data_IF_691074027902
#
_entry.id   IF_691074027902
#
_cell.length_a   1.000
_cell.length_b   1.000
_cell.length_c   1.000
_cell.angle_alpha   90.00
_cell.angle_beta   90.00
_cell.angle_gamma   90.00
#
_symmetry.space_group_name_H-M   'P 1'
#
loop_
_entity.id
_entity.type
_entity.pdbx_description
1 polymer ?
#
# COMPACT_ATOMS: atom_id res chain seq x y z
N UNK A 1 -7.30 25.76 7.73
CA UNK A 1 -7.59 24.34 7.41
C UNK A 1 -6.69 23.52 7.99
N UNK A 2 -7.82 22.23 8.47
CA UNK A 2 -7.27 21.12 9.45
C UNK A 2 -6.73 20.40 8.27
N UNK A 3 -5.32 20.32 8.50
CA UNK A 3 -4.04 19.72 8.70
C UNK A 3 -4.05 18.52 9.23
N UNK A 4 -4.76 17.28 8.11
CA UNK A 4 -4.92 16.28 9.45
C UNK A 4 -3.13 15.61 9.25
N UNK A 5 -2.09 15.57 10.07
CA UNK A 5 -1.34 15.15 9.95
C UNK A 5 -0.94 13.89 10.44
N UNK A 6 -1.14 12.61 9.42
CA UNK A 6 -0.67 11.48 9.78
C UNK A 6 0.83 11.38 9.93
N UNK A 7 1.26 11.04 11.15
CA UNK A 7 2.47 10.81 11.26
C UNK A 7 2.85 9.20 10.86
N UNK A 8 3.67 8.64 9.34
CA UNK A 8 3.44 7.12 9.29
C UNK A 8 5.21 6.58 9.49
N UNK A 9 5.43 5.85 9.79
CA UNK A 9 6.76 5.14 9.56
C UNK A 9 6.44 3.68 8.28
N UNK A 10 7.32 4.44 7.35
CA UNK A 10 7.59 2.35 6.45
C UNK A 10 8.61 1.69 6.42
N UNK A 11 8.74 0.89 5.62
CA UNK A 11 9.78 -0.37 5.30
C UNK A 11 9.69 -0.37 4.12
N UNK A 12 10.62 -0.13 3.01
CA UNK A 12 10.84 -0.78 1.87
C UNK A 12 11.63 -1.95 2.11
N UNK A 13 10.95 -2.47 1.44
CA UNK A 13 11.73 -4.22 1.20
C UNK A 13 12.51 -4.84 0.24
N UNK A 14 13.83 -4.60 -0.03
CA UNK A 14 14.55 -4.87 -1.19
C UNK A 14 15.85 -5.38 -0.75
N UNK A 15 16.58 -5.58 -1.60
CA UNK A 15 17.89 -6.30 -1.64
C UNK A 15 18.87 -5.28 -0.84
N UNK A 16 19.20 -4.06 -1.99
CA UNK A 16 20.19 -3.01 -1.59
C UNK A 16 19.31 -1.68 -2.01
N UNK A 17 19.83 -0.29 -1.19
CA UNK A 17 19.46 0.67 -1.81
C UNK A 17 20.28 1.24 -2.74
N UNK A 18 19.71 1.57 -3.96
CA UNK A 18 20.34 1.57 -4.88
C UNK A 18 19.86 3.36 -5.72
N UNK A 19 20.77 4.28 -6.73
CA UNK A 19 20.28 5.46 -7.23
C UNK A 19 18.49 4.97 -7.58
N UNK A 20 18.55 4.75 -8.18
CA UNK A 20 16.52 4.78 -8.30
C UNK A 20 15.67 4.81 -7.02
N UNK A 21 16.25 3.99 -5.97
CA UNK A 21 15.57 3.74 -4.62
C UNK A 21 15.57 5.43 -3.74
N UNK A 22 16.81 5.86 -3.89
CA UNK A 22 17.37 7.17 -3.19
C UNK A 22 16.76 8.17 -4.18
N UNK A 23 16.03 8.11 -5.70
CA UNK A 23 15.75 9.16 -6.34
C UNK A 23 14.08 9.06 -5.87
N UNK A 24 13.30 8.25 -6.10
CA UNK A 24 12.04 7.69 -5.68
C UNK A 24 11.36 7.99 -4.15
N UNK A 25 12.81 7.79 -3.38
CA UNK A 25 12.45 7.49 -2.11
C UNK A 25 12.59 8.62 -0.87
N UNK A 26 14.04 9.07 -1.67
CA UNK A 26 14.57 9.76 -0.48
C UNK A 26 14.56 10.94 0.02
N UNK A 27 13.07 11.37 0.08
CA UNK A 27 12.57 13.12 0.27
C UNK A 27 11.79 12.58 1.23
N UNK A 28 11.48 10.80 1.43
CA UNK A 28 10.77 10.44 2.96
C UNK A 28 11.84 10.19 3.51
N UNK A 29 12.48 10.78 4.62
CA UNK A 29 13.22 10.65 5.59
C UNK A 29 13.68 9.23 5.28
N UNK A 30 14.36 8.76 3.90
CA UNK A 30 14.50 7.30 3.58
C UNK A 30 16.43 7.00 4.70
N UNK A 31 16.41 6.15 5.34
CA UNK A 31 17.32 5.66 6.51
C UNK A 31 17.71 4.11 5.52
N UNK A 32 18.89 4.13 5.26
CA UNK A 32 19.57 2.64 4.40
C UNK A 32 19.76 2.42 5.41
N UNK A 33 20.79 2.21 6.81
CA UNK A 33 21.44 1.64 7.39
C UNK A 33 20.36 0.93 9.11
N UNK A 34 19.86 0.38 8.21
CA UNK A 34 18.39 -0.67 9.05
C UNK A 34 19.35 -1.44 9.64
N UNK A 35 18.92 -2.37 11.34
CA UNK A 35 19.28 -3.49 11.84
C UNK A 35 18.52 -4.31 11.11
N UNK A 36 17.78 -4.42 10.16
CA UNK A 36 17.60 -5.77 9.21
C UNK A 36 17.73 -6.08 8.00
N UNK A 37 19.26 -6.72 7.37
CA UNK A 37 19.51 -6.91 6.16
C UNK A 37 18.24 -6.97 4.91
N UNK A 38 18.10 -6.58 3.98
CA UNK A 38 17.60 -6.14 3.11
C UNK A 38 16.18 -5.57 3.01
N UNK A 39 16.05 -4.47 4.24
CA UNK A 39 15.12 -3.18 4.80
C UNK A 39 15.53 -1.59 4.68
N UNK A 40 15.03 -0.71 3.66
CA UNK A 40 15.30 0.35 3.80
C UNK A 40 13.96 1.35 4.75
N UNK A 41 14.16 1.69 5.77
CA UNK A 41 13.19 2.76 6.81
C UNK A 41 12.65 4.36 6.25
N UNK A 42 11.60 4.33 6.01
CA UNK A 42 11.05 5.69 5.66
C UNK A 42 10.47 6.58 6.77
N UNK A 43 10.61 8.14 6.65
CA UNK A 43 9.35 8.14 7.73
C UNK A 43 8.68 9.97 7.16
N UNK A 44 7.08 9.77 6.89
CA UNK A 44 6.50 10.91 6.73
C UNK A 44 5.82 11.33 7.96
N UNK A 45 6.92 12.05 9.33
CA UNK A 45 6.25 12.23 10.07
C UNK A 45 6.66 13.86 9.94
N UNK A 46 5.55 14.49 9.46
CA UNK A 46 4.98 16.20 9.68
C UNK A 46 3.57 16.72 8.93
N UNK A 47 3.00 17.81 8.82
CA UNK A 47 2.39 18.26 8.35
C UNK A 47 2.58 18.41 6.73
N UNK A 48 1.73 18.53 6.28
CA UNK A 48 2.06 18.60 4.49
C UNK A 48 2.59 16.91 3.88
N UNK A 49 2.54 15.60 4.92
CA UNK A 49 2.35 14.62 4.64
C UNK A 49 2.56 13.81 3.52
N UNK A 50 3.46 13.81 2.61
CA UNK A 50 4.16 12.96 1.63
C UNK A 50 5.09 13.15 0.71
N UNK A 51 5.87 13.08 -0.10
CA UNK A 51 7.12 13.56 -1.07
C UNK A 51 6.16 14.04 -2.50
N UNK A 52 5.82 15.60 -2.64
CA UNK A 52 5.34 15.76 -3.66
C UNK A 52 6.07 15.83 -5.36
N UNK A 53 5.84 15.28 -6.17
CA UNK A 53 6.44 15.11 -7.36
C UNK A 53 7.64 15.78 -7.32
N UNK A 54 7.05 17.59 -7.31
CA UNK A 54 8.07 18.50 -6.83
C UNK A 54 9.82 18.27 -6.23
N UNK A 55 9.55 17.42 -4.93
CA UNK A 55 10.56 17.13 -4.58
C UNK A 55 11.34 16.20 -4.99
N UNK A 56 10.58 14.87 -5.57
CA UNK A 56 11.14 13.79 -6.36
C UNK A 56 11.94 14.04 -7.86
N UNK A 57 11.53 15.12 -7.93
CA UNK A 57 11.94 15.77 -9.71
C UNK A 57 13.35 16.08 -9.60
N UNK A 58 14.06 16.25 -8.61
CA UNK A 58 15.48 16.80 -8.38
C UNK A 58 16.41 15.23 -8.22
N UNK A 59 15.70 14.39 -7.51
CA UNK A 59 16.35 13.24 -7.25
C UNK A 59 16.31 12.32 -8.56
N UNK A 60 15.30 12.74 -9.46
CA UNK A 60 15.29 11.68 -10.90
C UNK A 60 15.71 12.67 -12.32
N UNK A 61 16.44 13.58 -11.96
CA UNK A 61 17.16 14.77 -12.48
C UNK A 61 18.87 14.31 -12.53
N UNK A 62 19.31 13.86 -11.00
CA UNK A 62 20.42 13.40 -10.96
C UNK A 62 20.78 11.85 -11.02
N UNK A 63 19.43 11.25 -11.38
CA UNK A 63 19.41 9.84 -11.35
C UNK A 63 19.53 10.05 -13.14
N UNK A 64 18.77 10.50 -13.66
CA UNK A 64 19.07 10.47 -15.65
C UNK A 64 20.45 10.91 -15.82
N UNK A 65 21.34 11.92 -15.21
CA UNK A 65 22.73 12.28 -15.17
C UNK A 65 23.76 11.44 -14.74
N UNK A 66 23.39 10.63 -13.40
CA UNK A 66 24.22 9.31 -12.97
C UNK A 66 24.35 8.29 -14.65
N UNK A 67 22.93 8.01 -14.93
CA UNK A 67 22.97 7.24 -16.06
C UNK A 67 23.76 7.71 -17.56
N UNK A 68 23.88 8.96 -17.54
CA UNK A 68 24.12 9.76 -18.97
C UNK A 68 23.56 10.02 -20.06
N UNK A 69 22.08 9.53 -19.51
CA UNK A 69 21.08 10.16 -20.66
C UNK A 69 20.78 11.29 -20.89
N UNK A 70 20.78 11.53 -22.32
CA UNK A 70 20.95 12.77 -23.64
C UNK A 70 19.48 13.47 -22.93
N UNK A 71 19.99 14.62 -21.84
CA UNK A 71 18.70 15.63 -21.95
C UNK A 71 20.09 16.93 -21.43
N UNK A 72 19.56 17.84 -21.72
CA UNK A 72 19.72 19.32 -21.33
C UNK A 72 19.54 19.66 -20.27
N UNK A 73 20.09 19.81 -19.35
CA UNK A 73 20.30 20.61 -18.06
C UNK A 73 19.30 21.93 -17.99
N UNK A 74 19.82 22.90 -19.48
CA UNK A 74 18.89 23.98 -19.36
C UNK A 74 17.34 23.88 -19.83
N UNK A 75 17.21 23.13 -20.23
CA UNK A 75 16.21 23.04 -20.77
C UNK A 75 14.67 22.51 -19.81
N UNK A 76 15.14 21.88 -18.44
CA UNK A 76 14.52 21.77 -17.31
C UNK A 76 13.35 20.54 -17.63
N UNK A 77 13.88 19.46 -17.54
CA UNK A 77 12.21 18.43 -18.43
C UNK A 77 11.15 18.35 -17.72
N UNK A 78 10.21 18.34 -17.95
CA UNK A 78 9.24 18.20 -17.19
C UNK A 78 9.36 16.69 -16.13
N UNK A 79 8.62 16.07 -15.21
CA UNK A 79 8.72 14.62 -14.23
C UNK A 79 8.25 13.45 -15.30
N UNK A 80 7.13 14.04 -16.29
CA UNK A 80 6.49 12.66 -17.42
C UNK A 80 7.74 12.71 -18.09
N UNK A 81 8.47 13.57 -18.88
CA UNK A 81 9.29 13.44 -19.83
C UNK A 81 10.51 12.72 -19.77
N UNK A 82 11.19 12.85 -18.01
CA UNK A 82 12.40 12.18 -17.15
C UNK A 82 11.79 10.81 -16.91
N UNK A 83 10.57 10.68 -16.57
CA UNK A 83 9.71 8.89 -16.62
C UNK A 83 9.78 8.44 -17.80
N UNK A 84 9.68 9.29 -18.83
CA UNK A 84 9.48 8.13 -19.79
C UNK A 84 10.76 7.84 -20.59
N UNK A 85 12.02 8.95 -20.02
CA UNK A 85 13.60 8.65 -21.15
C UNK A 85 13.99 7.44 -20.32
N UNK A 86 13.95 7.47 -18.32
CA UNK A 86 14.08 6.67 -18.09
C UNK A 86 13.67 4.91 -18.22
N UNK A 87 11.94 5.23 -18.66
CA UNK A 87 11.56 4.04 -19.07
C UNK A 87 12.04 3.47 -19.86
N UNK A 88 12.57 4.76 -21.30
CA UNK A 88 12.97 4.07 -22.21
C UNK A 88 14.44 3.09 -22.02
N UNK A 89 15.12 3.77 -21.18
CA UNK A 89 16.51 3.37 -20.44
C UNK A 89 16.58 1.76 -19.94
N UNK A 90 15.09 1.85 -18.69
CA UNK A 90 14.72 0.22 -18.16
C UNK A 90 14.44 -0.18 -18.92
N UNK A 91 14.33 -0.30 -20.30
CA UNK A 91 13.05 -0.97 -21.29
C UNK A 91 11.72 -1.55 -20.48
N UNK A 92 11.43 -0.36 -19.92
CA UNK A 92 10.11 -0.56 -19.07
C UNK A 92 9.19 0.57 -20.29
N UNK A 93 9.43 1.15 -21.53
CA UNK A 93 8.51 2.10 -22.37
C UNK A 93 7.69 1.39 -23.16
N UNK A 94 7.47 0.21 -23.72
CA UNK A 94 6.46 -0.42 -23.77
C UNK A 94 5.70 -1.30 -22.73
N UNK A 95 5.74 -1.31 -21.69
CA UNK A 95 5.31 -1.51 -20.62
C UNK A 95 3.54 -0.94 -21.09
N UNK A 96 2.27 -1.45 -21.25
CA UNK A 96 0.85 -0.94 -20.65
C UNK A 96 0.83 -0.72 -19.97
N UNK A 97 1.50 -0.78 -18.57
CA UNK A 97 0.43 0.14 -16.97
C UNK A 97 2.23 0.91 -17.14
N UNK A 98 2.82 0.75 -17.98
CA UNK A 98 3.58 1.97 -17.52
C UNK A 98 3.16 3.46 -18.38
N UNK A 99 3.14 3.25 -19.77
CA UNK A 99 2.22 3.59 -20.72
C UNK A 99 0.88 4.77 -19.95
N UNK A 100 0.33 3.38 -19.74
CA UNK A 100 -0.75 4.15 -19.17
C UNK A 100 -1.20 5.23 -17.98
N UNK A 101 0.07 4.78 -16.94
CA UNK A 101 0.62 5.57 -15.90
C UNK A 101 0.97 6.60 -16.51
N UNK A 102 1.76 6.53 -16.99
CA UNK A 102 2.80 8.30 -17.38
C UNK A 102 1.38 9.36 -17.98
N UNK A 103 0.32 8.13 -19.12
CA UNK A 103 -0.37 9.38 -19.63
C UNK A 103 -1.38 9.93 -18.75
N UNK A 104 -1.79 8.82 -17.57
CA UNK A 104 -3.06 9.88 -16.41
C UNK A 104 -2.62 10.41 -15.43
N UNK A 105 -1.74 10.20 -15.18
CA UNK A 105 -0.64 11.19 -13.87
C UNK A 105 -0.12 12.22 -14.68
N UNK A 106 -0.55 13.66 -13.28
CA UNK A 106 -0.60 15.08 -13.96
C UNK A 106 0.65 15.64 -13.47
N UNK A 107 1.32 14.82 -12.16
CA UNK A 107 2.89 14.59 -11.50
C UNK A 107 2.20 15.97 -10.89
N UNK A 108 1.62 16.92 -10.42
CA UNK A 108 1.39 17.86 -9.69
C UNK A 108 0.99 17.91 -8.30
N UNK A 109 0.64 17.02 -7.89
CA UNK A 109 0.44 16.78 -6.67
C UNK A 109 1.51 15.73 -5.45
N UNK A 110 1.17 15.47 -4.47
CA UNK A 110 1.64 14.27 -3.64
C UNK A 110 1.86 13.13 -4.38
N UNK A 111 3.28 12.23 -4.48
CA UNK A 111 3.75 11.44 -5.12
C UNK A 111 3.16 9.88 -3.86
N UNK A 112 2.30 9.15 -4.48
CA UNK A 112 1.55 7.88 -3.86
C UNK A 112 2.64 6.86 -3.79
N UNK A 113 2.80 6.26 -3.04
CA UNK A 113 3.18 5.35 -2.41
C UNK A 113 3.39 4.15 -3.52
N UNK A 114 2.10 3.64 -3.85
CA UNK A 114 1.62 2.70 -4.96
C UNK A 114 2.68 2.69 -6.22
N UNK A 115 2.25 4.46 -6.56
CA UNK A 115 2.99 5.27 -7.33
C UNK A 115 4.12 4.46 -7.33
N UNK A 116 4.92 5.07 -6.60
CA UNK A 116 6.59 5.54 -6.42
C UNK A 116 6.75 3.08 -6.64
N UNK A 117 6.31 2.46 -6.11
CA UNK A 117 6.33 0.96 -6.07
C UNK A 117 6.26 0.89 -7.22
N UNK A 118 5.48 1.33 -8.21
CA UNK A 118 4.72 0.75 -9.66
C UNK A 118 5.99 1.22 -10.34
N UNK A 119 6.68 2.44 -10.66
CA UNK A 119 7.77 2.66 -10.95
C UNK A 119 9.14 2.18 -10.69
N UNK A 120 9.78 2.00 -9.10
CA UNK A 120 10.49 1.32 -9.13
C UNK A 120 10.85 -0.18 -9.36
N UNK A 121 9.86 -0.89 -9.67
CA UNK A 121 9.67 -2.32 -9.76
C UNK A 121 9.73 -1.88 -11.44
N UNK A 122 9.93 -1.16 -12.14
CA UNK A 122 10.52 -1.14 -13.41
C UNK A 122 11.32 -0.35 -13.61
N UNK A 123 12.31 0.07 -12.73
CA UNK A 123 13.04 0.74 -12.72
C UNK A 123 14.63 0.29 -12.14
N UNK A 124 14.20 -1.08 -12.23
CA UNK A 124 15.36 -2.10 -11.37
C UNK A 124 16.54 -2.11 -12.13
N UNK A 125 17.34 -1.32 -10.87
CA UNK A 125 18.92 -1.16 -11.30
C UNK A 125 20.03 -1.96 -10.24
N UNK A 126 18.44 -3.25 -9.89
CA UNK A 126 19.21 -4.11 -9.11
C UNK A 126 19.01 -3.84 -7.23
N UNK A 127 18.09 -2.90 -7.02
CA UNK A 127 17.68 -3.01 -5.63
C UNK A 127 16.43 -3.92 -5.45
N UNK A 128 16.01 -4.48 -6.79
CA UNK A 128 14.78 -5.59 -6.22
C UNK A 128 14.00 -5.98 -4.92
N UNK A 129 13.18 -4.73 -5.62
CA UNK A 129 12.22 -3.97 -4.58
C UNK A 129 10.86 -5.14 -4.63
N UNK A 130 10.30 -5.97 -3.12
CA UNK A 130 9.51 -6.44 -3.17
C UNK A 130 8.00 -6.04 -2.52
N UNK A 131 8.35 -5.09 -1.51
CA UNK A 131 7.00 -4.43 -0.84
C UNK A 131 7.94 -3.13 -0.45
N UNK A 132 6.21 -2.43 -0.10
CA UNK A 132 6.60 -1.35 0.71
C UNK A 132 5.17 -1.39 1.91
N UNK A 133 5.81 -1.52 3.32
CA UNK A 133 4.77 -1.52 4.10
C UNK A 133 4.80 -0.10 5.08
N UNK A 134 3.72 0.47 5.45
CA UNK A 134 3.79 1.69 6.16
C UNK A 134 3.03 1.43 7.14
N UNK A 135 3.17 2.19 8.62
CA UNK A 135 1.81 2.40 9.45
C UNK A 135 1.77 3.70 10.10
N UNK A 136 0.73 4.59 10.00
CA UNK A 136 0.44 5.74 10.24
C UNK A 136 -0.22 6.17 11.54
N UNK A 137 -0.01 7.01 12.61
CA UNK A 137 -1.08 6.90 13.45
C UNK A 137 -1.35 8.75 13.11
N UNK A 138 -2.77 8.80 13.60
CA UNK A 138 -3.24 10.01 13.60
C UNK A 138 -3.06 10.83 14.71
N UNK A 139 -1.92 11.88 14.43
CA UNK A 139 -1.72 12.75 15.85
C UNK A 139 -2.59 13.77 15.79
N UNK A 140 -3.95 14.07 16.89
CA UNK A 140 -4.52 15.33 17.16
C UNK A 140 -4.15 15.68 17.93
N UNK A 141 -4.53 16.81 18.60
CA UNK A 141 -3.79 17.48 20.03
C UNK A 141 -5.28 17.91 20.68
N UNK A 142 -6.72 17.28 20.24
CA UNK A 142 -7.90 17.83 20.63
C UNK A 142 -8.66 16.25 20.83
N UNK A 143 -8.79 16.27 22.28
CA UNK A 143 -9.32 15.17 23.14
C UNK A 143 -11.18 14.72 23.17
N UNK A 144 -11.19 15.06 21.73
CA UNK A 144 -12.86 14.92 21.87
C UNK A 144 -13.50 13.86 20.99
N UNK A 145 -12.51 13.01 20.56
CA UNK A 145 -13.15 11.42 20.01
C UNK A 145 -11.98 10.26 20.33
N UNK A 146 -12.13 8.79 19.97
CA UNK A 146 -10.64 8.43 20.39
C UNK A 146 -9.66 8.27 19.67
N UNK A 147 -8.75 9.35 20.33
CA UNK A 147 -7.87 9.58 19.93
C UNK A 147 -6.02 8.97 19.54
N UNK A 148 -6.90 7.82 19.33
CA UNK A 148 -5.66 6.17 18.68
C UNK A 148 -6.39 6.06 18.10
N UNK A 149 -5.93 6.30 16.06
CA UNK A 149 -6.35 6.06 15.07
C UNK A 149 -5.64 5.99 14.57
N UNK A 150 -5.11 4.60 13.42
CA UNK A 150 -3.99 4.10 12.62
C UNK A 150 -4.70 3.65 11.68
N UNK A 151 -3.64 3.91 10.53
CA UNK A 151 -3.78 3.59 9.20
C UNK A 151 -2.71 2.37 8.93
N UNK A 152 -2.93 1.44 7.99
CA UNK A 152 -1.78 0.43 7.76
C UNK A 152 -1.85 0.03 6.63
N UNK A 153 -0.34 0.47 5.01
CA UNK A 153 0.03 0.07 4.26
C UNK A 153 0.30 -0.71 3.30
N UNK A 154 0.16 -2.45 3.22
CA UNK A 154 1.33 -3.22 2.32
C UNK A 154 0.88 -3.00 0.93
N UNK A 155 2.10 -3.02 0.27
CA UNK A 155 2.09 -2.56 -1.30
C UNK A 155 3.18 -3.57 -1.84
N UNK A 156 2.52 -4.28 -2.72
CA UNK A 156 3.71 -5.88 -3.54
C UNK A 156 3.00 -6.07 -4.92
N UNK A 157 3.83 -6.29 -5.51
CA UNK A 157 3.37 -7.22 -6.54
C UNK A 157 2.14 -8.49 -6.40
N UNK A 158 1.63 -9.01 -5.79
CA UNK A 158 0.85 -9.74 -4.91
C UNK A 158 -0.49 -9.04 -4.72
N UNK A 159 -0.03 -8.23 -3.84
CA UNK A 159 -1.11 -7.67 -2.84
C UNK A 159 -1.10 -6.01 -2.85
N UNK A 160 -2.17 -5.24 -2.37
CA UNK A 160 -2.34 -3.62 -2.11
C UNK A 160 -3.26 -4.37 -1.11
N UNK A 161 -2.63 -3.76 0.35
CA UNK A 161 -3.98 -4.04 1.09
C UNK A 161 -3.75 -2.49 2.30
N UNK A 162 -4.94 -1.80 2.48
CA UNK A 162 -4.85 -0.92 3.36
C UNK A 162 -6.02 -1.33 4.32
N UNK A 163 -5.29 -0.69 5.66
CA UNK A 163 -6.60 -1.34 6.57
C UNK A 163 -6.26 -0.03 7.61
N UNK A 164 -7.42 0.59 8.29
CA UNK A 164 -7.29 1.56 9.47
C UNK A 164 -8.23 1.00 10.41
N UNK A 165 -7.69 1.16 11.45
CA UNK A 165 -8.38 0.37 12.81
C UNK A 165 -9.47 0.93 13.30
N UNK A 166 -10.04 2.31 12.83
CA UNK A 166 -11.57 2.44 12.59
C UNK A 166 -12.08 1.56 12.09
N UNK A 167 -11.95 1.18 10.95
CA UNK A 167 -13.00 0.47 10.11
C UNK A 167 -12.85 -1.01 10.98
N UNK A 168 -12.17 -1.72 12.03
CA UNK A 168 -12.45 -2.65 12.38
C UNK A 168 -13.55 -2.28 13.55
N UNK A 169 -13.44 -0.79 14.70
CA UNK A 169 -14.32 -0.61 15.20
C UNK A 169 -15.65 -0.55 14.54
N UNK A 170 -15.67 -0.21 13.60
CA UNK A 170 -16.97 -0.14 12.98
C UNK A 170 -17.83 -1.05 12.69
N UNK A 171 -16.67 -2.11 11.81
CA UNK A 171 -17.28 -3.62 11.57
C UNK A 171 -18.09 -4.34 13.10
N UNK A 172 -17.26 -3.63 14.32
CA UNK A 172 -17.52 -4.85 15.42
C UNK A 172 -19.07 -4.15 15.85
N UNK A 173 -19.08 -2.64 15.96
CA UNK A 173 -20.36 -2.10 16.05
C UNK A 173 -21.71 -2.49 15.54
N UNK A 174 -21.17 -2.80 14.16
CA UNK A 174 -22.13 -3.28 13.17
C UNK A 174 -23.16 -4.33 13.21
N UNK A 175 -21.48 -5.47 13.70
CA UNK A 175 -21.89 -6.54 13.48
C UNK A 175 -22.52 -6.92 15.12
N UNK A 176 -22.14 -6.45 15.88
CA UNK A 176 -22.88 -6.55 17.29
C UNK A 176 -24.43 -5.88 17.25
N UNK A 177 -24.53 -5.04 16.51
CA UNK A 177 -26.08 -4.19 16.25
C UNK A 177 -27.35 -5.50 15.36
N UNK A 178 -26.45 -6.26 14.88
CA UNK A 178 -26.65 -7.44 13.79
C UNK A 178 -27.56 -8.04 14.42
N UNK A 179 -26.20 -9.00 15.01
CA UNK A 179 -26.65 -9.88 16.16
C UNK A 179 -27.83 -9.67 17.19
N UNK A 180 -27.47 -8.42 17.84
CA UNK A 180 -28.59 -8.20 18.83
C UNK A 180 -29.76 -8.08 18.41
N UNK A 181 -29.76 -8.00 17.69
CA UNK A 181 -31.14 -7.74 16.76
C UNK A 181 -32.01 -9.45 15.99
N UNK A 182 -31.26 -10.60 16.26
CA UNK A 182 -31.15 -11.44 15.58
C UNK A 182 -31.03 -11.50 14.09
N UNK A 183 -30.94 -10.37 13.14
CA UNK A 183 -30.23 -10.55 12.22
C UNK A 183 -29.38 -10.68 11.44
N UNK A 184 -29.32 -11.75 11.27
CA UNK A 184 -28.29 -13.17 10.38
C UNK A 184 -27.98 -12.69 9.21
N UNK A 185 -29.09 -11.68 8.36
CA UNK A 185 -28.88 -11.28 6.73
C UNK A 185 -28.01 -10.28 7.28
N UNK A 186 -27.62 -9.42 8.13
CA UNK A 186 -27.12 -8.09 7.56
C UNK A 186 -25.77 -8.92 8.18
N UNK A 187 -25.71 -9.55 9.42
CA UNK A 187 -24.46 -9.89 10.16
C UNK A 187 -23.19 -10.89 8.98
N UNK A 188 -23.96 -11.76 8.05
CA UNK A 188 -23.67 -12.35 6.87
C UNK A 188 -23.50 -10.87 5.72
N UNK A 189 -24.19 -9.91 5.69
CA UNK A 189 -23.33 -9.07 4.45
C UNK A 189 -22.35 -8.53 4.92
N UNK A 190 -21.99 -7.86 6.38
CA UNK A 190 -21.33 -7.40 6.36
C UNK A 190 -19.69 -8.54 6.80
N UNK A 191 -19.85 -9.69 7.17
CA UNK A 191 -18.49 -10.54 6.80
C UNK A 191 -18.03 -10.75 5.62
N UNK A 192 -19.19 -10.73 4.66
CA UNK A 192 -19.14 -10.75 3.04
C UNK A 192 -18.57 -9.90 2.68
N UNK A 193 -18.63 -8.74 3.14
CA UNK A 193 -17.92 -7.29 2.19
C UNK A 193 -16.25 -7.62 2.79
N UNK A 194 -15.78 -7.57 3.84
CA UNK A 194 -14.92 -7.78 5.04
C UNK A 194 -14.03 -9.14 4.16
N UNK A 195 -14.56 -10.08 3.76
CA UNK A 195 -13.58 -11.34 3.28
C UNK A 195 -13.33 -10.79 1.50
N UNK A 196 -14.61 -10.03 1.09
CA UNK A 196 -14.46 -9.70 -0.47
C UNK A 196 -13.14 -8.59 -0.41
N UNK A 197 -13.70 -7.43 0.33
CA UNK A 197 -12.41 -6.69 0.48
C UNK A 197 -10.96 -6.90 0.38
N UNK A 198 -10.95 -7.84 1.01
CA UNK A 198 -9.42 -8.54 1.67
C UNK A 198 -9.30 -9.52 0.22
N UNK A 199 -10.13 -10.23 -0.20
CA UNK A 199 -9.95 -10.79 -1.55
C UNK A 199 -9.26 -9.74 -2.95
N UNK A 200 -10.31 -8.80 -2.98
CA UNK A 200 -10.02 -8.08 -3.54
C UNK A 200 -8.70 -6.95 -3.61
N UNK A 201 -7.84 -7.07 -2.70
CA UNK A 201 -6.81 -6.65 -2.20
C UNK A 201 -5.27 -7.33 -3.12
N UNK A 202 -5.51 -8.47 -3.22
CA UNK A 202 -5.13 -9.86 -3.88
C UNK A 202 -4.79 -9.09 -5.72
N UNK A 203 -3.97 -8.89 -6.31
CA UNK A 203 -4.39 -8.31 -7.63
C UNK A 203 -4.34 -9.02 -8.76
N UNK A 204 -3.65 -10.54 -8.79
CA UNK A 204 -4.11 -12.05 -9.41
C UNK A 204 -5.58 -12.28 -9.64
N UNK A 205 -5.98 -11.91 -10.92
CA UNK A 205 -7.42 -12.81 -10.44
C UNK A 205 -7.90 -14.29 -10.73
N UNK A 206 -7.11 -14.76 -10.93
CA UNK A 206 -7.42 -16.34 -11.22
C UNK A 206 -6.81 -17.12 -9.87
N UNK A 207 -5.27 -16.52 -9.21
CA UNK A 207 -5.44 -16.42 -7.62
C UNK A 207 -6.26 -16.31 -6.70
N UNK A 208 -6.77 -14.79 -6.97
CA UNK A 208 -8.26 -14.57 -6.45
C UNK A 208 -9.36 -15.64 -6.72
N UNK A 209 -9.54 -15.94 -7.41
CA UNK A 209 -10.57 -17.39 -7.52
C UNK A 209 -10.90 -17.91 -7.07
N UNK A 210 -9.13 -18.70 -7.51
CA UNK A 210 -8.94 -20.40 -6.60
C UNK A 210 -8.69 -20.17 -4.96
N UNK A 211 -8.29 -18.76 -4.48
CA UNK A 211 -8.60 -18.31 -2.97
C UNK A 211 -10.41 -18.73 -2.78
N UNK A 212 -11.02 -18.11 -3.38
CA UNK A 212 -12.67 -18.29 -3.23
C UNK A 212 -13.35 -19.26 -3.11
N UNK A 213 -12.41 -20.37 -3.89
CA UNK A 213 -13.71 -21.42 -3.74
C UNK A 213 -12.71 -22.67 -2.34
N UNK A 214 -11.21 -22.43 -2.18
CA UNK A 214 -10.82 -22.69 -0.86
C UNK A 214 -11.08 -22.32 0.50
N UNK A 215 -11.84 -21.01 0.33
CA UNK A 215 -12.80 -20.16 1.62
C UNK A 215 -13.99 -21.23 1.60
N UNK A 216 -14.53 -21.21 0.59
CA UNK A 216 -15.88 -21.55 0.28
C UNK A 216 -16.08 -22.65 1.05
N UNK A 217 -15.18 -23.95 0.69
CA UNK A 217 -15.18 -25.07 0.79
C UNK A 217 -14.42 -25.28 2.54
N UNK A 218 -13.80 -24.20 3.01
CA UNK A 218 -13.27 -24.12 4.33
C UNK A 218 -14.44 -23.65 5.25
N UNK A 219 -15.39 -22.98 5.12
CA UNK A 219 -16.34 -22.74 5.89
C UNK A 219 -17.46 -23.23 6.07
N UNK A 220 -17.46 -24.36 4.93
CA UNK A 220 -18.67 -25.14 5.70
C UNK A 220 -18.85 -26.46 6.83
N UNK A 221 -17.29 -26.43 7.15
CA UNK A 221 -17.58 -27.64 8.37
C UNK A 221 -17.61 -26.37 9.77
N UNK A 222 -17.57 -25.38 9.73
CA UNK A 222 -17.58 -24.23 10.64
C UNK A 222 -19.14 -24.21 11.21
N UNK A 223 -20.37 -24.54 10.01
CA UNK A 223 -21.31 -24.63 10.06
C UNK A 223 -21.72 -25.76 11.01
N UNK A 224 -21.23 -26.73 11.06
CA UNK A 224 -21.36 -27.96 11.42
C UNK A 224 -20.80 -28.86 12.86
N UNK A 225 -20.04 -27.33 13.83
CA UNK A 225 -19.73 -27.46 14.75
C UNK A 225 -20.96 -28.54 15.65
N UNK A 226 -20.58 -29.73 15.57
CA UNK A 226 -20.93 -30.26 17.14
C UNK A 226 -22.00 -30.49 18.04
N UNK A 227 -23.48 -30.13 17.60
CA UNK A 227 -24.56 -30.32 18.85
C UNK A 227 -24.24 -32.04 19.26
N UNK A 228 -23.07 -32.15 19.91
CA UNK A 228 -22.89 -33.26 20.79
C UNK A 228 -22.85 -33.32 22.55
N UNK A 229 -24.03 -32.85 22.86
CA UNK A 229 -23.53 -33.56 24.53
C UNK A 229 -25.09 -32.79 25.06
N UNK A 230 -26.06 -33.93 24.80
CA UNK A 230 -27.04 -33.95 26.29
C UNK A 230 -28.17 -34.76 25.50
N UNK A 231 -27.69 -35.85 24.92
CA UNK A 231 -28.60 -37.49 25.36
C UNK A 231 -27.82 -38.74 25.24
N UNK A 232 -27.18 -38.89 26.18
CA UNK A 232 -27.07 -40.43 27.23
C UNK A 232 -27.32 -40.74 28.61
N UNK A 233 -28.13 -40.69 29.41
CA UNK A 233 -28.44 -40.67 30.86
C UNK A 233 -29.58 -41.31 30.90
N UNK A 234 -30.45 -42.08 30.61
CA UNK A 234 -31.78 -42.84 30.82
C UNK A 234 -31.50 -43.79 32.10
N UNK A 235 -31.50 -43.28 33.20
CA UNK A 235 -32.69 -44.29 33.92
C UNK A 235 -33.74 -43.95 35.12
#
# INVERSE_FOLDING_TARGET
>A
MNTCSLNATGVLILDKVTPVIRALFGKLDLMEDTPRPGHAWFGRLHEGCGAPWMDIHPGLVELAEQLGLPFSADTHPSTRALLEMLAQHFGAADDPDMRLYLERHDFENTADLHVLFAIAIRFDDGHGLQAISEEGAWSRQERSVPAFGGEAVYISREVVLTEASASTIDLGDSLRLALARDDLHQAHQLLHRRIERLLLSIRNRTARQALVQKLRCALTPLGEVQTEASEIGRS
#
